data_IF_005952437480
#
_entry.id   IF_005952437480
#
_cell.length_a   1.000
_cell.length_b   1.000
_cell.length_c   1.000
_cell.angle_alpha   90.00
_cell.angle_beta   90.00
_cell.angle_gamma   90.00
#
_symmetry.space_group_name_H-M   'P 1'
#
loop_
_entity.id
_entity.type
_entity.pdbx_description
1 polymer ?
#
# COMPACT_ATOMS: atom_id res chain seq x y z
N UNK A 1 21.41 17.99 -8.64
CA UNK A 1 20.29 16.95 -8.03
C UNK A 1 20.98 15.86 -9.16
N UNK A 2 21.13 14.61 -9.18
CA UNK A 2 21.71 13.88 -9.74
C UNK A 2 20.52 13.00 -10.74
N UNK A 3 19.37 13.00 -10.10
CA UNK A 3 18.16 12.18 -11.13
C UNK A 3 18.38 13.08 -12.32
N UNK A 4 17.89 14.58 -12.10
CA UNK A 4 18.05 15.53 -12.68
C UNK A 4 18.69 15.82 -14.00
N UNK A 5 20.20 15.28 -13.20
CA UNK A 5 21.22 15.66 -14.49
C UNK A 5 21.28 14.12 -15.10
N UNK A 6 20.54 12.70 -15.58
CA UNK A 6 20.67 11.53 -15.36
C UNK A 6 19.82 11.57 -16.57
N UNK A 7 18.73 12.52 -16.07
CA UNK A 7 17.47 12.54 -17.19
C UNK A 7 17.72 13.74 -18.21
N UNK A 8 18.77 14.90 -18.35
CA UNK A 8 19.26 15.76 -19.47
C UNK A 8 20.16 14.94 -20.07
N UNK A 9 20.79 13.69 -19.63
CA UNK A 9 21.66 13.22 -20.52
C UNK A 9 21.28 12.14 -21.23
N UNK A 10 19.68 11.89 -21.22
CA UNK A 10 19.00 11.06 -21.72
C UNK A 10 18.53 11.48 -22.87
N UNK A 11 18.13 12.71 -22.76
CA UNK A 11 17.58 13.18 -24.39
C UNK A 11 18.84 13.21 -25.04
N UNK A 12 17.70 12.82 -26.44
CA UNK A 12 18.59 12.77 -28.34
C UNK A 12 19.38 13.76 -27.62
N UNK A 13 20.95 13.72 -28.76
CA UNK A 13 21.49 14.88 -29.50
C UNK A 13 20.78 15.54 -29.92
N UNK A 14 19.64 15.12 -30.94
CA UNK A 14 19.27 15.92 -31.53
C UNK A 14 18.07 16.52 -31.37
N UNK A 15 17.49 16.42 -30.30
CA UNK A 15 16.36 17.16 -29.41
C UNK A 15 16.83 18.65 -29.58
N UNK A 16 15.41 19.29 -30.48
CA UNK A 16 15.06 20.51 -30.33
C UNK A 16 15.30 21.48 -28.92
N UNK A 17 14.50 20.46 -27.60
CA UNK A 17 14.81 21.17 -26.57
C UNK A 17 16.07 21.11 -25.73
N UNK A 18 16.39 22.05 -25.33
CA UNK A 18 18.06 22.18 -24.92
C UNK A 18 18.16 21.77 -23.37
N UNK A 19 17.18 21.28 -22.63
CA UNK A 19 17.36 20.81 -21.47
C UNK A 19 15.76 20.10 -20.90
N UNK A 20 15.91 18.76 -20.31
CA UNK A 20 14.84 18.44 -20.37
C UNK A 20 13.94 18.41 -18.72
N UNK A 21 13.05 18.53 -18.54
CA UNK A 21 11.55 19.27 -18.12
C UNK A 21 12.17 18.97 -16.46
N UNK A 22 12.71 19.91 -15.94
CA UNK A 22 12.58 19.38 -14.12
C UNK A 22 11.87 18.44 -13.49
N UNK A 23 12.12 17.35 -13.01
CA UNK A 23 11.94 16.69 -12.62
C UNK A 23 12.06 16.57 -10.75
N UNK A 24 10.47 16.46 -10.61
CA UNK A 24 10.03 16.63 -9.07
C UNK A 24 9.87 15.05 -8.43
N UNK A 25 10.49 14.73 -7.08
CA UNK A 25 9.70 13.50 -6.32
C UNK A 25 8.82 13.54 -5.71
N UNK A 26 7.85 12.80 -5.61
CA UNK A 26 6.94 12.43 -4.41
C UNK A 26 7.40 11.71 -3.62
N UNK A 27 8.30 12.09 -2.61
CA UNK A 27 8.69 11.45 -1.49
C UNK A 27 8.11 11.17 -1.01
N UNK A 28 6.25 11.34 -0.45
CA UNK A 28 5.26 11.11 0.72
C UNK A 28 4.02 10.54 0.11
N UNK A 29 4.50 9.50 -1.11
CA UNK A 29 3.83 8.65 -1.49
C UNK A 29 2.89 7.66 -0.64
N UNK A 30 3.40 7.31 0.53
CA UNK A 30 2.71 6.25 1.65
C UNK A 30 1.73 6.93 2.04
N UNK A 31 1.70 8.53 2.14
CA UNK A 31 0.75 8.81 2.97
C UNK A 31 -0.26 9.78 1.67
N UNK A 32 -0.11 9.24 0.52
CA UNK A 32 -1.27 9.61 -0.80
C UNK A 32 -0.54 11.08 -0.50
N UNK A 33 0.72 11.58 -0.75
CA UNK A 33 1.01 13.26 -0.85
C UNK A 33 2.02 12.99 -1.76
N UNK A 34 1.63 14.39 -2.53
CA UNK A 34 2.41 14.74 -3.80
C UNK A 34 2.45 15.82 -4.06
N UNK A 35 2.61 16.36 -3.57
CA UNK A 35 2.57 18.54 -3.43
C UNK A 35 2.43 19.40 -4.68
N UNK A 36 4.01 18.17 -5.56
CA UNK A 36 4.45 18.68 -7.39
C UNK A 36 3.20 18.85 -7.89
N UNK A 37 2.13 17.83 -7.83
CA UNK A 37 0.87 17.95 -9.00
C UNK A 37 -0.10 18.12 -8.33
N UNK A 38 -0.39 18.60 -7.06
CA UNK A 38 -1.16 19.25 -6.67
C UNK A 38 -2.55 20.18 -7.24
N UNK A 39 -1.57 21.20 -8.01
CA UNK A 39 -2.45 22.62 -8.58
C UNK A 39 -2.38 22.71 -9.51
N UNK A 40 -1.55 21.52 -10.62
CA UNK A 40 -1.14 21.56 -11.50
C UNK A 40 -2.65 20.95 -12.52
N UNK A 41 -2.98 22.02 -13.83
CA UNK A 41 -3.81 21.79 -14.64
C UNK A 41 -3.19 20.65 -15.40
N UNK A 42 -2.53 20.19 -15.50
CA UNK A 42 -1.64 19.51 -16.67
C UNK A 42 -0.35 18.68 -15.72
N UNK A 43 0.43 17.71 -16.11
CA UNK A 43 1.34 17.10 -15.58
C UNK A 43 2.07 15.75 -16.31
N UNK A 44 3.14 15.31 -15.90
CA UNK A 44 3.88 14.33 -16.74
C UNK A 44 4.21 13.14 -15.59
N UNK A 45 4.19 12.50 -15.47
CA UNK A 45 4.26 11.33 -14.06
C UNK A 45 5.42 10.41 -15.09
N UNK A 46 6.91 10.61 -14.83
CA UNK A 46 7.49 9.42 -15.41
C UNK A 46 8.16 8.70 -14.17
N UNK A 47 7.95 7.06 -14.66
CA UNK A 47 8.36 6.32 -13.17
C UNK A 47 9.38 5.26 -14.11
N UNK A 48 10.69 5.01 -13.15
CA UNK A 48 11.50 4.36 -13.23
C UNK A 48 11.65 2.59 -13.25
N UNK A 49 12.14 1.53 -13.76
CA UNK A 49 12.19 0.65 -13.02
C UNK A 49 13.59 0.62 -12.95
N UNK A 50 14.15 -0.10 -11.81
CA UNK A 50 15.60 -0.73 -11.89
C UNK A 50 15.76 -1.84 -11.33
N UNK A 51 14.81 -2.59 -12.23
CA UNK A 51 14.86 -3.95 -12.47
C UNK A 51 15.59 -4.71 -13.44
N UNK A 52 16.78 -5.43 -13.80
CA UNK A 52 16.68 -5.89 -15.06
C UNK A 52 15.26 -6.70 -16.63
N UNK A 53 14.14 -6.36 -15.80
CA UNK A 53 13.19 -7.34 -16.30
C UNK A 53 12.35 -6.27 -16.71
N UNK A 54 11.06 -6.27 -17.26
CA UNK A 54 10.10 -5.56 -17.74
C UNK A 54 9.00 -5.88 -16.54
N UNK A 55 8.31 -4.62 -16.01
CA UNK A 55 7.29 -4.85 -14.72
C UNK A 55 6.30 -4.31 -14.90
N UNK A 56 5.11 -4.94 -14.98
CA UNK A 56 4.35 -4.52 -14.62
C UNK A 56 3.51 -4.22 -13.38
N UNK A 57 3.34 -2.94 -12.88
CA UNK A 57 2.87 -2.60 -11.49
C UNK A 57 1.37 -1.66 -11.76
N UNK A 58 0.96 -1.25 -10.33
CA UNK A 58 0.14 -0.76 -10.03
C UNK A 58 0.41 0.72 -9.67
N UNK A 59 0.20 1.76 -10.35
CA UNK A 59 0.96 2.65 -10.04
C UNK A 59 -0.35 3.84 -9.13
N UNK A 60 -0.41 4.31 -7.92
CA UNK A 60 -1.37 4.98 -6.61
C UNK A 60 -0.80 6.05 -7.34
N UNK A 61 -2.20 7.29 -7.49
CA UNK A 61 -1.47 9.05 -7.98
C UNK A 61 -2.40 9.30 -6.74
N UNK A 62 -2.22 10.68 -5.92
CA UNK A 62 -3.27 11.35 -5.54
C UNK A 62 -3.11 12.34 -5.98
N UNK A 63 -4.33 12.78 -6.16
CA UNK A 63 -5.00 14.08 -6.97
C UNK A 63 -6.01 14.65 -6.39
N UNK A 64 -5.91 16.48 -6.34
CA UNK A 64 -7.19 17.57 -6.00
C UNK A 64 -8.20 17.75 -7.25
N UNK A 65 -8.18 17.19 -8.81
CA UNK A 65 -8.64 17.21 -10.01
C UNK A 65 -8.87 16.19 -10.32
N UNK A 66 -9.92 15.55 -11.02
CA UNK A 66 -10.17 14.45 -12.05
C UNK A 66 -9.28 14.72 -13.12
N UNK A 67 -8.29 13.86 -14.11
CA UNK A 67 -7.78 13.90 -15.17
C UNK A 67 -8.05 12.73 -16.14
N UNK A 68 -7.66 12.98 -17.38
CA UNK A 68 -7.26 11.89 -18.72
C UNK A 68 -5.97 11.91 -18.16
N UNK A 69 -6.01 10.24 -18.30
CA UNK A 69 -4.69 9.96 -17.75
C UNK A 69 -4.37 9.41 -19.72
N UNK A 70 -2.78 9.50 -20.28
CA UNK A 70 -2.63 8.79 -21.46
C UNK A 70 -0.99 8.29 -21.09
N UNK A 71 -1.26 7.39 -21.88
CA UNK A 71 -0.18 6.56 -21.94
C UNK A 71 1.29 7.24 -22.65
N UNK A 72 2.57 6.36 -22.94
CA UNK A 72 3.50 6.80 -23.95
C UNK A 72 3.30 7.25 -25.39
N UNK A 73 2.50 6.23 -25.58
CA UNK A 73 2.01 6.21 -27.13
C UNK A 73 0.43 7.54 -27.53
N UNK A 74 -0.07 7.89 -26.19
CA UNK A 74 -0.91 9.15 -26.08
C UNK A 74 -2.50 8.77 -26.61
N UNK A 75 -2.21 7.31 -25.92
CA UNK A 75 -4.01 6.73 -25.84
C UNK A 75 -4.16 6.90 -24.48
N UNK A 76 -5.48 6.80 -24.18
CA UNK A 76 -5.76 7.07 -22.40
C UNK A 76 -6.44 6.03 -22.24
N UNK A 77 -5.98 5.43 -21.16
CA UNK A 77 -5.62 4.01 -20.22
C UNK A 77 -6.78 3.91 -19.23
N UNK A 78 -7.50 2.96 -18.79
CA UNK A 78 -8.51 2.64 -17.88
C UNK A 78 -8.03 2.83 -16.70
N UNK A 79 -8.31 3.83 -15.78
CA UNK A 79 -8.06 4.14 -14.74
C UNK A 79 -9.12 3.75 -13.21
N UNK A 80 -9.04 3.41 -12.13
CA UNK A 80 -9.83 3.62 -10.73
C UNK A 80 -9.77 5.17 -10.07
N UNK A 81 -10.47 5.65 -9.62
CA UNK A 81 -10.53 7.01 -9.01
C UNK A 81 -11.00 6.82 -7.89
N UNK A 82 -10.69 6.44 -6.72
CA UNK A 82 -10.99 5.99 -5.52
C UNK A 82 -10.80 7.36 -4.23
N UNK A 83 -11.45 7.17 -3.09
CA UNK A 83 -11.09 8.57 -2.26
C UNK A 83 -10.23 8.09 -1.63
N UNK A 84 -9.40 8.57 -0.93
CA UNK A 84 -8.35 8.33 -0.38
C UNK A 84 -8.83 8.08 1.22
N UNK A 85 -8.55 7.34 2.24
CA UNK A 85 -9.21 7.06 3.36
C UNK A 85 -8.60 7.83 4.15
N UNK A 86 -9.97 8.47 4.97
CA UNK A 86 -9.77 9.23 5.89
C UNK A 86 -9.23 8.93 7.17
N UNK A 87 -8.29 7.85 7.39
CA UNK A 87 -7.02 7.76 8.31
C UNK A 87 -6.40 8.26 7.32
N UNK A 88 -6.00 8.20 6.46
CA UNK A 88 -4.60 8.37 5.56
C UNK A 88 -4.53 9.91 5.46
N UNK A 89 -6.17 10.34 5.23
CA UNK A 89 -5.70 11.95 5.70
C UNK A 89 -5.41 12.82 6.18
N UNK A 90 -5.73 11.70 7.58
CA UNK A 90 -5.55 12.55 8.98
C UNK A 90 -4.30 12.16 9.50
N UNK A 91 -3.25 11.23 8.80
CA UNK A 91 -2.10 11.25 9.37
C UNK A 91 -1.68 12.40 9.55
N UNK A 92 -1.03 12.25 10.99
CA UNK A 92 -0.39 13.34 11.15
C UNK A 92 1.13 13.91 10.68
N UNK A 93 0.85 15.01 9.52
CA UNK A 93 2.14 15.99 8.72
C UNK A 93 2.32 15.67 7.54
N UNK A 94 0.86 14.80 6.88
CA UNK A 94 0.37 14.98 5.71
C UNK A 94 -0.01 16.55 5.42
N UNK A 95 0.15 17.37 4.37
CA UNK A 95 0.37 18.62 4.41
C UNK A 95 -0.95 18.93 2.52
N UNK A 96 -0.84 17.19 2.10
CA UNK A 96 -1.40 17.31 0.71
C UNK A 96 -2.82 17.65 0.91
N UNK A 97 -3.63 18.44 0.16
CA UNK A 97 -4.94 18.54 -0.07
C UNK A 97 -5.99 17.28 -1.00
N UNK A 98 -5.01 16.52 -1.53
CA UNK A 98 -6.03 15.34 -2.61
C UNK A 98 -6.94 14.73 -1.16
N UNK A 99 -8.02 14.39 -2.06
CA UNK A 99 -8.71 13.68 -1.48
C UNK A 99 -9.07 12.14 -2.18
N UNK A 100 -8.95 12.09 -3.49
CA UNK A 100 -8.73 11.07 -4.47
C UNK A 100 -7.33 10.60 -4.70
N UNK A 101 -7.54 9.19 -4.99
CA UNK A 101 -5.93 8.76 -6.05
C UNK A 101 -6.89 7.99 -7.03
N UNK A 102 -5.89 8.38 -8.09
CA UNK A 102 -6.11 7.35 -9.37
C UNK A 102 -5.16 6.08 -9.33
N UNK A 103 -5.56 4.70 -9.31
CA UNK A 103 -5.05 3.00 -9.71
C UNK A 103 -5.09 2.94 -10.87
N UNK A 104 -4.05 2.78 -11.66
CA UNK A 104 -3.91 2.13 -13.06
C UNK A 104 -2.53 0.98 -13.29
N UNK A 105 -2.69 0.00 -14.03
CA UNK A 105 -1.64 -0.40 -14.57
C UNK A 105 -0.72 0.40 -15.36
N UNK A 106 0.57 0.15 -15.05
CA UNK A 106 1.64 0.51 -15.91
C UNK A 106 2.74 -0.36 -16.17
N UNK A 107 3.15 0.03 -17.28
CA UNK A 107 4.22 -1.59 -17.91
C UNK A 107 5.28 -0.57 -17.94
N UNK A 108 6.78 -0.84 -17.53
CA UNK A 108 7.98 -0.76 -17.35
C UNK A 108 9.00 -1.37 -18.24
N UNK A 109 9.68 -0.94 -19.05
CA UNK A 109 10.85 -1.66 -19.19
C UNK A 109 12.00 -2.00 -18.77
N UNK A 110 12.70 -2.92 -19.33
CA UNK A 110 13.81 -3.16 -17.79
C UNK A 110 14.66 -2.00 -17.92
N UNK A 111 15.41 -1.98 -16.69
CA UNK A 111 16.09 -0.71 -16.90
C UNK A 111 15.71 0.34 -17.39
N UNK A 112 14.84 0.75 -17.81
CA UNK A 112 14.20 2.03 -18.39
C UNK A 112 12.74 2.97 -17.26
N UNK A 113 12.36 3.86 -18.01
CA UNK A 113 11.26 4.52 -17.70
C UNK A 113 10.10 4.50 -18.68
N UNK A 114 8.78 5.03 -18.15
CA UNK A 114 7.69 5.33 -18.76
C UNK A 114 6.76 6.78 -18.20
N UNK A 115 6.31 7.33 -19.41
CA UNK A 115 6.06 8.44 -18.67
C UNK A 115 4.92 8.90 -18.99
N UNK A 116 3.90 8.88 -18.54
CA UNK A 116 2.28 9.31 -18.38
C UNK A 116 2.07 10.52 -18.60
N UNK A 117 0.76 10.96 -18.99
CA UNK A 117 0.57 12.84 -19.04
C UNK A 117 -0.93 12.58 -18.66
N UNK A 118 -0.95 13.34 -17.78
CA UNK A 118 -2.16 14.01 -17.14
C UNK A 118 -2.83 15.14 -17.51
N UNK A 119 -4.60 15.60 -17.65
CA UNK A 119 -4.86 16.65 -18.35
C UNK A 119 -6.24 16.50 -17.74
N UNK A 120 -6.48 17.80 -16.96
CA UNK A 120 -7.93 18.04 -16.31
C UNK A 120 -9.07 17.77 -17.11
N UNK A 121 -10.01 16.83 -16.36
CA UNK A 121 -11.11 16.55 -17.17
C UNK A 121 -12.41 17.32 -16.61
N UNK A 122 -12.75 18.20 -17.80
CA UNK A 122 -13.94 18.65 -17.39
C UNK A 122 -15.10 17.46 -17.72
N UNK A 123 -16.13 17.57 -16.59
CA UNK A 123 -17.10 16.36 -16.40
C UNK A 123 -17.38 15.88 -15.04
N UNK A 124 -18.73 15.51 -15.04
CA UNK A 124 -19.58 14.83 -13.92
C UNK A 124 -18.78 13.71 -12.75
N UNK A 125 -19.31 13.95 -11.55
CA UNK A 125 -18.79 12.76 -10.82
C UNK A 125 -19.36 11.28 -11.15
N UNK A 126 -18.48 10.59 -10.86
CA UNK A 126 -18.85 9.06 -11.03
C UNK A 126 -19.09 8.67 -9.61
N UNK A 127 -20.37 8.02 -9.47
CA UNK A 127 -20.81 7.34 -7.97
C UNK A 127 -20.17 5.83 -7.87
N UNK A 128 -19.64 5.84 -7.15
CA UNK A 128 -19.14 4.21 -7.08
C UNK A 128 -20.43 3.32 -6.49
N UNK A 129 -19.61 1.84 -6.71
CA UNK A 129 -19.98 1.16 -6.48
C UNK A 129 -19.54 -0.02 -5.36
N UNK A 130 -20.28 -0.27 -4.03
CA UNK A 130 -19.40 -1.01 -3.29
C UNK A 130 -19.55 -2.17 -3.46
N UNK A 131 -18.21 -3.17 -3.30
CA UNK A 131 -18.10 -4.23 -3.68
C UNK A 131 -17.68 -5.22 -2.70
N UNK A 132 -18.71 -6.53 -2.46
CA UNK A 132 -18.79 -7.21 -1.48
C UNK A 132 -17.70 -8.47 -2.24
N UNK A 133 -17.30 -8.76 -3.04
CA UNK A 133 -16.83 -9.68 -3.86
C UNK A 133 -15.68 -8.91 -4.93
N UNK A 134 -14.28 -9.11 -4.72
CA UNK A 134 -13.71 -9.00 -5.71
C UNK A 134 -12.96 -10.11 -6.63
N UNK A 135 -12.68 -10.03 -8.09
CA UNK A 135 -12.41 -11.37 -8.58
C UNK A 135 -11.10 -10.47 -9.66
N UNK A 136 -9.83 -11.43 -9.85
CA UNK A 136 -9.26 -11.78 -11.14
C UNK A 136 -9.44 -12.81 -12.04
N UNK A 137 -8.38 -13.02 -12.65
CA UNK A 137 -8.31 -14.26 -13.33
C UNK A 137 -7.41 -15.82 -12.84
N UNK A 138 -7.11 -15.35 -11.44
CA UNK A 138 -6.54 -16.24 -10.96
C UNK A 138 -7.07 -16.48 -9.51
N UNK A 139 -7.50 -15.17 -8.63
CA UNK A 139 -8.21 -15.42 -7.55
C UNK A 139 -8.98 -14.51 -7.00
N UNK A 140 -10.39 -14.86 -6.48
CA UNK A 140 -11.51 -14.60 -5.87
C UNK A 140 -11.39 -13.97 -4.33
N UNK A 141 -11.47 -12.86 -3.86
CA UNK A 141 -11.14 -12.27 -2.60
C UNK A 141 -12.72 -12.20 -2.18
N UNK A 142 -12.90 -12.47 -0.75
CA UNK A 142 -14.61 -12.27 -0.20
C UNK A 142 -14.50 -11.82 1.00
N UNK A 143 -15.21 -10.69 0.79
CA UNK A 143 -15.57 -9.68 2.07
C UNK A 143 -16.80 -10.35 3.03
N UNK A 144 -16.84 -10.55 4.55
CA UNK A 144 -18.08 -10.21 5.36
C UNK A 144 -18.91 -8.84 5.31
N UNK A 145 -20.44 -9.15 5.60
CA UNK A 145 -21.00 -7.64 5.43
C UNK A 145 -20.50 -6.68 6.37
N UNK A 146 -19.36 -6.76 7.09
CA UNK A 146 -18.84 -5.71 8.02
C UNK A 146 -17.77 -5.01 7.26
N UNK A 147 -17.19 -5.97 6.05
CA UNK A 147 -16.02 -5.72 5.01
C UNK A 147 -14.63 -6.35 5.70
N UNK A 148 -14.56 -6.89 6.18
CA UNK A 148 -13.35 -7.83 6.78
C UNK A 148 -13.25 -9.04 5.77
N UNK A 149 -12.25 -9.57 5.74
CA UNK A 149 -11.48 -10.06 4.22
C UNK A 149 -11.80 -11.61 5.14
N UNK A 150 -12.70 -12.68 4.38
CA UNK A 150 -13.42 -13.60 4.86
C UNK A 150 -12.83 -14.66 4.34
N UNK A 151 -12.41 -14.91 3.07
CA UNK A 151 -11.71 -15.63 2.40
C UNK A 151 -11.34 -15.31 1.16
N UNK A 152 -9.81 -16.12 0.90
CA UNK A 152 -9.33 -15.74 -0.68
C UNK A 152 -9.55 -17.19 -1.31
N UNK A 153 -10.03 -17.53 -2.04
CA UNK A 153 -9.94 -18.94 -3.32
C UNK A 153 -8.94 -18.61 -4.83
N UNK A 154 -8.28 -19.04 -4.72
CA UNK A 154 -7.51 -20.21 -5.79
C UNK A 154 -8.65 -20.08 -6.77
N UNK A 155 -8.34 -19.54 -7.96
CA UNK A 155 -9.37 -20.07 -9.25
C UNK A 155 -9.12 -21.27 -9.94
N UNK A 156 -7.43 -21.27 -10.34
CA UNK A 156 -6.95 -22.62 -10.63
C UNK A 156 -6.62 -23.54 -9.98
N UNK A 157 -6.15 -23.83 -8.89
CA UNK A 157 -6.74 -25.19 -7.71
C UNK A 157 -7.87 -25.37 -7.07
N UNK A 158 -9.14 -24.40 -7.20
CA UNK A 158 -10.02 -24.52 -6.40
C UNK A 158 -9.37 -25.02 -5.00
N UNK A 159 -8.85 -23.92 -4.55
CA UNK A 159 -8.27 -23.96 -2.83
C UNK A 159 -8.59 -23.23 -2.47
N UNK A 160 -9.72 -23.17 -1.24
CA UNK A 160 -10.63 -22.13 -0.80
C UNK A 160 -9.87 -21.90 0.53
N UNK A 161 -9.26 -20.69 1.12
CA UNK A 161 -8.37 -20.22 2.15
C UNK A 161 -9.20 -19.45 3.20
N UNK A 162 -10.18 -19.79 4.46
CA UNK A 162 -11.34 -18.83 5.04
C UNK A 162 -10.49 -18.42 5.95
N UNK A 163 -10.42 -17.49 6.73
CA UNK A 163 -9.94 -16.64 7.52
C UNK A 163 -11.29 -17.18 8.56
N UNK A 164 -10.68 -17.81 9.61
CA UNK A 164 -11.46 -17.82 11.13
C UNK A 164 -12.00 -17.00 12.00
N UNK A 165 -10.88 -15.77 11.97
CA UNK A 165 -11.17 -14.69 12.90
C UNK A 165 -12.15 -13.19 12.16
N UNK A 166 -12.30 -12.82 13.20
CA UNK A 166 -13.45 -11.60 12.77
C UNK A 166 -12.17 -10.19 13.12
N UNK A 167 -11.62 -9.55 11.77
CA UNK A 167 -10.22 -8.77 11.83
C UNK A 167 -9.22 -9.30 12.33
N UNK A 168 -7.75 -8.75 11.63
CA UNK A 168 -6.50 -9.19 11.61
C UNK A 168 -5.85 -8.54 13.17
N UNK A 169 -5.88 -7.58 13.49
CA UNK A 169 -5.57 -6.68 14.58
C UNK A 169 -5.60 -7.12 16.03
N UNK A 170 -4.46 -7.70 16.68
CA UNK A 170 -4.66 -8.11 17.86
C UNK A 170 -3.59 -6.99 18.65
N UNK A 171 -4.20 -7.16 19.93
CA UNK A 171 -2.89 -6.32 20.90
C UNK A 171 -2.37 -7.20 21.87
N UNK A 172 -1.45 -7.03 22.21
CA UNK A 172 -0.48 -7.23 23.56
C UNK A 172 -0.57 -6.23 24.77
N UNK A 173 -0.43 -6.55 25.97
CA UNK A 173 -0.16 -5.88 26.81
C UNK A 173 1.24 -5.98 27.11
N UNK A 174 2.07 -4.80 26.67
CA UNK A 174 3.32 -5.06 27.87
C UNK A 174 3.59 -5.63 29.35
N UNK A 175 4.65 -5.98 29.50
CA UNK A 175 5.43 -6.18 30.61
C UNK A 175 6.02 -4.78 31.47
N UNK A 176 5.21 -4.08 32.60
CA UNK A 176 5.27 -2.95 33.26
C UNK A 176 6.44 -3.01 34.71
N UNK A 177 7.84 -3.39 33.85
CA UNK A 177 8.82 -3.79 34.67
C UNK A 177 9.70 -2.70 34.58
N UNK A 178 10.81 -3.03 35.99
CA UNK A 178 11.75 -1.52 36.10
C UNK A 178 13.06 -2.20 35.32
N UNK A 179 13.55 -3.11 34.35
CA UNK A 179 14.75 -4.15 34.40
C UNK A 179 15.52 -3.87 35.22
N UNK A 180 15.39 -3.45 36.67
CA UNK A 180 16.35 -3.28 37.47
C UNK A 180 17.16 -4.77 38.12
N UNK A 181 16.16 -5.67 37.88
CA UNK A 181 17.18 -7.35 37.75
C UNK A 181 16.10 -8.29 36.55
N UNK A 182 16.31 -9.37 36.52
CA UNK A 182 16.05 -10.01 35.76
C UNK A 182 14.41 -10.45 35.61
N UNK A 183 14.41 -11.11 36.73
CA UNK A 183 12.71 -11.28 37.43
C UNK A 183 11.49 -9.78 37.22
N UNK A 184 12.26 -8.58 37.06
CA UNK A 184 11.72 -7.07 36.58
C UNK A 184 12.03 -6.83 35.66
N UNK A 185 12.36 -7.65 34.38
CA UNK A 185 12.46 -7.32 33.06
C UNK A 185 10.73 -6.65 32.36
N UNK A 186 11.20 -5.41 31.47
CA UNK A 186 10.32 -5.03 31.11
C UNK A 186 10.45 -5.32 29.81
N UNK A 187 9.26 -5.25 28.93
CA UNK A 187 8.93 -4.87 27.79
C UNK A 187 9.88 -3.68 27.21
N UNK A 188 10.42 -3.62 26.24
CA UNK A 188 11.22 -2.37 25.46
C UNK A 188 11.48 -2.90 23.84
N UNK A 189 12.31 -1.56 23.52
CA UNK A 189 13.04 -1.61 22.27
C UNK A 189 13.57 -3.26 21.87
N UNK A 190 14.18 -4.01 22.64
CA UNK A 190 14.92 -5.11 22.69
C UNK A 190 13.84 -6.45 22.93
N UNK A 191 13.38 -5.97 24.40
CA UNK A 191 12.83 -7.58 24.60
C UNK A 191 11.07 -7.46 24.43
N UNK A 192 10.27 -8.16 23.89
CA UNK A 192 9.13 -8.83 23.61
C UNK A 192 8.96 -9.19 24.63
N UNK A 193 8.41 -8.61 25.79
CA UNK A 193 7.76 -9.62 27.38
C UNK A 193 6.70 -9.20 27.38
N UNK A 194 4.92 -9.45 26.81
CA UNK A 194 3.96 -9.65 26.88
C UNK A 194 3.42 -9.89 28.60
N UNK A 195 2.66 -9.39 29.12
CA UNK A 195 1.91 -9.63 30.37
C UNK A 195 0.97 -10.99 30.30
N UNK A 196 0.75 -11.09 29.13
CA UNK A 196 -0.15 -12.40 29.40
C UNK A 196 0.19 -12.78 27.89
N UNK A 197 0.14 -14.41 27.55
CA UNK A 197 0.20 -14.97 26.31
C UNK A 197 -1.19 -14.81 25.36
N UNK A 198 -2.04 -13.95 26.36
CA UNK A 198 -3.49 -13.77 24.94
C UNK A 198 -3.48 -12.18 24.41
N UNK A 199 -3.86 -12.71 23.35
CA UNK A 199 -4.31 -11.52 22.99
C UNK A 199 -5.50 -10.70 23.48
N UNK A 200 -5.82 -9.49 23.10
CA UNK A 200 -6.96 -8.67 23.02
C UNK A 200 -7.48 -8.07 21.54
N UNK A 201 -8.98 -7.59 20.72
CA UNK A 201 -8.84 -7.66 19.66
C UNK A 201 -8.60 -6.09 19.85
N UNK A 202 -8.10 -5.23 18.43
CA UNK A 202 -7.67 -3.75 18.61
C UNK A 202 -9.01 -3.50 17.66
N UNK A 203 -9.37 -2.01 18.47
CA UNK A 203 -10.50 -1.12 18.04
C UNK A 203 -10.45 -1.04 16.80
N UNK A 204 -11.24 -0.48 16.04
CA UNK A 204 -11.41 -0.58 14.32
C UNK A 204 -11.05 1.01 13.77
N UNK A 205 -11.16 2.05 14.82
CA UNK A 205 -10.79 2.98 14.68
C UNK A 205 -9.40 3.84 15.00
N UNK A 206 -8.25 2.88 14.93
CA UNK A 206 -6.91 3.21 15.03
C UNK A 206 -6.39 1.84 13.83
N UNK A 207 -6.99 1.13 13.20
CA UNK A 207 -6.12 0.55 12.24
C UNK A 207 -7.38 0.23 11.35
N UNK A 208 -6.81 0.65 9.74
CA UNK A 208 -6.94 0.48 8.48
C UNK A 208 -6.34 -1.00 8.17
N UNK A 209 -6.94 -1.50 7.22
CA UNK A 209 -6.35 -2.47 6.38
C UNK A 209 -7.41 -2.28 4.77
N UNK A 210 -6.50 -1.74 3.73
CA UNK A 210 -6.66 -1.99 2.57
C UNK A 210 -6.51 -3.35 1.93
N UNK A 211 -7.33 -3.49 0.96
CA UNK A 211 -7.02 -5.30 0.14
C UNK A 211 -7.77 -5.10 -1.06
N UNK A 212 -6.24 -5.30 -1.96
CA UNK A 212 -6.24 -4.73 -3.32
C UNK A 212 -6.10 -6.16 -3.92
N UNK A 213 -7.48 -6.10 -4.95
CA UNK A 213 -7.08 -7.23 -5.95
C UNK A 213 -6.82 -7.13 -7.64
N UNK A 214 -5.69 -6.88 -8.05
CA UNK A 214 -5.40 -5.87 -9.36
C UNK A 214 -5.26 -7.19 -10.40
N UNK A 215 -5.81 -6.66 -11.74
CA UNK A 215 -5.29 -7.70 -12.79
C UNK A 215 -4.17 -7.68 -13.24
N UNK A 216 -4.69 -9.30 -13.35
CA UNK A 216 -3.20 -10.08 -13.37
C UNK A 216 -2.09 -10.22 -12.87
N UNK A 217 -2.90 -10.67 -11.75
CA UNK A 217 -1.80 -10.29 -10.07
C UNK A 217 -2.16 -11.86 -9.20
N UNK A 218 -1.48 -12.79 -9.41
CA UNK A 218 -1.71 -14.04 -8.82
C UNK A 218 -1.66 -13.69 -6.96
N UNK A 219 -1.58 -13.00 -6.43
CA UNK A 219 -1.30 -11.99 -5.38
C UNK A 219 -2.85 -11.03 -4.90
N UNK A 220 -2.82 -11.25 -3.57
CA UNK A 220 -3.60 -10.16 -3.11
C UNK A 220 -2.41 -8.83 -1.73
N UNK A 221 -2.56 -7.81 -2.25
CA UNK A 221 -1.86 -6.48 -1.46
C UNK A 221 -2.92 -6.33 -0.52
N UNK A 222 -2.53 -6.36 0.89
CA UNK A 222 -3.21 -5.54 1.81
C UNK A 222 -1.76 -4.78 2.66
N UNK A 223 -2.74 -3.38 2.65
CA UNK A 223 -1.77 -2.10 2.54
C UNK A 223 -2.84 -1.88 4.37
N UNK A 224 -1.81 -1.43 5.29
CA UNK A 224 -2.07 -1.28 6.39
C UNK A 224 -1.86 -0.18 7.28
N UNK A 225 -2.71 1.17 8.20
CA UNK A 225 -2.46 1.95 8.85
C UNK A 225 -2.47 1.78 10.02
N UNK A 226 -1.61 1.72 10.98
CA UNK A 226 -1.79 1.37 12.17
C UNK A 226 -1.07 2.50 13.40
N UNK A 227 -2.45 3.53 13.64
CA UNK A 227 -2.31 3.98 14.98
C UNK A 227 -3.27 5.36 15.33
N UNK A 228 -2.72 6.22 16.29
CA UNK A 228 -1.71 6.40 17.30
C UNK A 228 -2.55 5.14 18.31
N UNK A 229 -1.13 4.67 18.32
CA UNK A 229 -1.57 3.27 19.80
C UNK A 229 -1.99 4.11 21.02
N UNK A 230 -2.67 4.15 21.25
CA UNK A 230 -3.45 4.61 22.73
C UNK A 230 -2.99 4.40 24.06
N UNK A 231 -1.42 5.15 24.62
CA UNK A 231 -0.83 5.34 25.97
C UNK A 231 -1.09 6.22 27.18
N UNK A 232 -2.80 6.43 27.11
CA UNK A 232 -3.81 7.74 27.49
C UNK A 232 -3.81 6.63 29.43
N UNK A 233 -3.59 5.41 29.03
CA UNK A 233 -4.23 4.82 30.32
C UNK A 233 -2.73 4.21 31.33
N UNK A 234 -1.77 4.80 30.68
CA UNK A 234 -0.11 4.12 30.80
C UNK A 234 -0.06 3.23 31.01
N UNK A 235 -0.74 2.52 29.73
CA UNK A 235 -0.31 0.80 29.31
C UNK A 235 0.34 0.65 27.72
N UNK A 236 1.34 0.01 27.86
CA UNK A 236 1.86 0.33 27.04
C UNK A 236 1.39 -1.04 26.13
N UNK A 237 1.27 -1.17 24.71
CA UNK A 237 0.74 -1.75 23.57
C UNK A 237 1.39 -1.99 22.75
N UNK A 238 1.43 -3.62 22.23
CA UNK A 238 2.35 -4.21 20.89
C UNK A 238 1.13 -4.58 20.14
N UNK A 239 0.23 -3.87 19.06
CA UNK A 239 -1.01 -4.58 17.90
C UNK A 239 0.53 -5.35 17.25
N UNK A 240 -0.29 -6.15 17.00
CA UNK A 240 0.38 -7.67 15.89
C UNK A 240 -1.09 -7.83 14.78
N UNK A 241 -0.62 -8.03 13.76
CA UNK A 241 -1.62 -8.25 12.51
C UNK A 241 -1.62 -10.10 12.42
N UNK A 242 -2.62 -10.75 12.74
CA UNK A 242 -2.56 -12.56 12.76
C UNK A 242 -3.49 -13.01 12.09
N UNK A 243 -3.22 -13.79 10.97
CA UNK A 243 -3.94 -14.75 9.85
C UNK A 243 -4.46 -15.68 10.36
N UNK A 244 -5.81 -15.43 10.88
CA UNK A 244 -5.90 -16.93 11.39
C UNK A 244 -6.95 -17.96 10.10
N UNK A 245 -6.60 -19.41 10.10
CA UNK A 245 -6.39 -20.15 8.79
C UNK A 245 -7.14 -21.38 9.26
N UNK A 246 -7.47 -22.60 8.40
CA UNK A 246 -7.60 -23.37 8.52
C UNK A 246 -6.28 -24.40 7.82
N UNK A 247 -5.08 -23.76 7.83
CA UNK A 247 -3.91 -24.51 7.55
C UNK A 247 -3.61 -25.34 8.60
N UNK A 248 -3.19 -26.82 8.56
CA UNK A 248 -2.47 -27.46 8.99
C UNK A 248 -1.29 -28.00 9.28
N UNK A 249 -0.36 -26.41 9.56
CA UNK A 249 0.96 -26.38 9.60
C UNK A 249 1.50 -27.37 10.77
N UNK A 250 1.06 -28.16 11.21
CA UNK A 250 2.04 -28.97 12.27
C UNK A 250 2.89 -28.52 13.12
N UNK A 251 2.68 -27.11 13.72
CA UNK A 251 3.53 -25.77 14.31
C UNK A 251 5.00 -26.19 13.38
N UNK A 252 4.80 -26.10 12.32
CA UNK A 252 6.19 -25.91 11.06
C UNK A 252 5.43 -24.34 10.76
N UNK A 253 6.38 -23.10 10.49
CA UNK A 253 6.49 -21.91 10.12
C UNK A 253 7.78 -21.73 9.21
N UNK A 254 7.45 -20.72 8.58
CA UNK A 254 8.90 -20.40 7.51
C UNK A 254 9.12 -19.10 7.90
N UNK A 255 10.55 -18.36 8.19
CA UNK A 255 10.94 -17.24 7.92
C UNK A 255 12.32 -16.83 6.99
N UNK A 256 12.72 -15.90 6.64
CA UNK A 256 13.68 -15.26 6.14
C UNK A 256 14.80 -14.90 6.56
N UNK A 257 15.96 -15.15 6.15
CA UNK A 257 16.98 -14.45 6.78
C UNK A 257 17.40 -13.23 5.68
N UNK A 258 17.36 -11.92 6.00
CA UNK A 258 17.80 -10.89 5.53
C UNK A 258 17.34 -11.16 4.15
N UNK A 259 16.10 -11.39 3.62
CA UNK A 259 15.40 -11.24 2.24
C UNK A 259 16.01 -12.56 1.01
N UNK A 260 16.70 -13.17 1.93
CA UNK A 260 17.68 -14.48 1.06
C UNK A 260 16.85 -15.66 1.50
N UNK A 261 17.74 -16.26 2.45
CA UNK A 261 17.36 -17.67 2.54
C UNK A 261 16.14 -17.67 3.48
N UNK A 262 15.51 -19.14 2.92
CA UNK A 262 13.86 -19.50 3.85
C UNK A 262 14.40 -20.43 4.63
N UNK A 263 14.47 -19.92 6.11
CA UNK A 263 14.39 -21.40 7.06
C UNK A 263 13.03 -21.46 7.44
N UNK A 264 12.92 -22.68 8.20
CA UNK A 264 12.29 -23.37 9.18
C UNK A 264 12.12 -22.57 10.65
#
# INVERSE_FOLDING_TARGET
DVINNAYDKLLPNESKVPMAAPQFLCQYSNISECLPIEWQDRFTLTLWNPTIHPVTHHARVPVTKEYWIRDPMGSIIPAEYIPIPDTTKNISGRKSSAQNQYIFTILLPALGFSTYYFEVKNGEIIEKKHVTTTRNEFLRVEFDDQGNLHQIINLEKRIAVPFTAQGFYWLYTSFPGSSSLPEFQASGAYVFRPLTSKTQPVSTTRTIQEVSLFQGAPTVEAEWTVGPIPIDDDVDKEIVIRYDTNIESASQYYTDANGRQVLE
#
